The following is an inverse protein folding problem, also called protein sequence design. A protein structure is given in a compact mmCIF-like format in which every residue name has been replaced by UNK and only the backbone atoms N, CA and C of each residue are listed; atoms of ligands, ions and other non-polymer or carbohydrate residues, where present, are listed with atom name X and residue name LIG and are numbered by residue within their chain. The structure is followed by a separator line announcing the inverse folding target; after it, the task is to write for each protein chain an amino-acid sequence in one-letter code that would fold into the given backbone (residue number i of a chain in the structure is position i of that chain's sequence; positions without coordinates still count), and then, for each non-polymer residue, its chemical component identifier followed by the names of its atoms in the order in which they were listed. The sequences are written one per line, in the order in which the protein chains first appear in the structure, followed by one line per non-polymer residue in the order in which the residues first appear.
data_IF_081600325504
#
_entry.id   IF_081600325504
#
_cell.length_a   1.000
_cell.length_b   1.000
_cell.length_c   1.000
_cell.angle_alpha   90.00
_cell.angle_beta   90.00
_cell.angle_gamma   90.00
#
_symmetry.space_group_name_H-M   'P 1'
#
loop_
_entity.id
_entity.type
_entity.pdbx_description
1 polymer ?
#
# COMPACT_ATOMS: atom_id res chain seq x y z
N UNK A 1 7.09 3.30 17.45
CA UNK A 1 7.52 3.80 16.59
C UNK A 1 7.23 5.16 16.32
N UNK A 2 7.15 5.72 15.18
CA UNK A 2 6.31 6.82 14.44
C UNK A 2 5.03 6.76 13.95
N UNK A 3 4.51 5.81 13.77
CA UNK A 3 3.02 5.35 12.86
C UNK A 3 1.99 6.64 13.17
N UNK A 4 2.10 6.98 14.96
CA UNK A 4 1.16 8.01 15.22
C UNK A 4 1.46 9.57 14.36
N UNK A 5 2.23 9.43 13.60
CA UNK A 5 2.82 10.90 13.28
C UNK A 5 2.23 11.35 11.70
N UNK A 6 1.51 9.82 11.26
CA UNK A 6 0.42 9.84 10.05
C UNK A 6 1.73 10.27 8.50
N UNK A 7 2.77 9.47 9.07
CA UNK A 7 3.77 9.87 7.86
C UNK A 7 3.02 9.18 6.32
N UNK A 8 3.09 8.98 5.12
CA UNK A 8 3.21 8.58 3.83
C UNK A 8 3.62 7.10 3.90
N UNK A 9 2.66 6.54 3.36
CA UNK A 9 2.64 4.82 3.41
C UNK A 9 3.19 5.06 1.87
N UNK A 10 4.08 4.92 1.00
CA UNK A 10 4.50 4.49 -0.24
C UNK A 10 3.20 3.63 -0.82
N UNK A 11 3.30 2.87 -0.22
CA UNK A 11 2.48 1.28 -1.37
C UNK A 11 0.87 1.75 -1.45
N UNK A 12 0.58 2.59 -0.18
CA UNK A 12 -0.91 3.07 0.07
C UNK A 12 -1.15 4.16 -1.18
N UNK A 13 0.26 5.27 -1.42
CA UNK A 13 0.21 5.93 -1.94
C UNK A 13 -0.06 5.63 -3.57
N UNK A 14 0.37 4.36 -4.01
CA UNK A 14 0.78 4.05 -5.30
C UNK A 14 -0.09 3.44 -5.42
N UNK A 15 -0.58 2.19 -4.64
CA UNK A 15 -2.31 1.73 -5.10
C UNK A 15 -3.48 2.76 -4.99
N UNK A 16 -3.32 3.70 -4.10
CA UNK A 16 -4.52 5.17 -4.36
C UNK A 16 -3.75 5.70 -5.98
N UNK A 17 -3.06 5.73 -6.62
CA UNK A 17 -2.92 6.29 -7.57
C UNK A 17 -3.21 5.37 -9.03
N UNK A 18 -2.79 3.78 -8.66
CA UNK A 18 -2.78 3.26 -10.21
C UNK A 18 -4.30 2.80 -9.59
N UNK A 19 -5.16 2.47 -8.81
CA UNK A 19 -6.36 2.61 -8.56
C UNK A 19 -7.47 3.78 -9.35
N UNK A 20 -6.98 5.31 -9.36
CA UNK A 20 -7.61 6.14 -9.80
C UNK A 20 -7.57 6.11 -11.21
N UNK A 21 -6.30 5.75 -11.63
CA UNK A 21 -6.03 5.91 -13.33
C UNK A 21 -6.62 4.59 -13.80
N UNK A 22 -6.77 2.92 -13.27
CA UNK A 22 -7.25 2.32 -13.70
C UNK A 22 -8.77 2.37 -13.84
N UNK A 23 -9.71 3.15 -13.27
CA UNK A 23 -10.91 3.64 -13.38
C UNK A 23 -11.37 4.54 -14.51
N UNK A 24 -10.15 5.23 -14.94
CA UNK A 24 -9.87 6.14 -16.18
C UNK A 24 -9.43 5.49 -17.40
N UNK A 25 -8.47 4.65 -17.46
CA UNK A 25 -7.68 4.59 -18.62
C UNK A 25 -7.55 3.43 -18.58
N UNK A 26 -7.06 2.51 -19.77
CA UNK A 26 -6.80 1.19 -19.83
C UNK A 26 -5.23 0.94 -19.40
N UNK A 27 -4.93 0.66 -18.30
CA UNK A 27 -3.83 0.67 -17.57
C UNK A 27 -3.69 -0.89 -17.22
N UNK A 28 -2.75 -1.32 -17.23
CA UNK A 28 -1.74 -3.16 -17.02
C UNK A 28 -0.88 -2.73 -16.33
N UNK A 29 -0.96 -3.21 -15.24
CA UNK A 29 0.15 -3.28 -14.29
C UNK A 29 1.18 -4.72 -14.96
N UNK A 30 2.51 -4.35 -14.54
CA UNK A 30 3.36 -5.13 -15.07
C UNK A 30 4.34 -5.41 -14.13
N UNK A 31 4.20 -4.62 -13.07
CA UNK A 31 5.46 -4.88 -12.15
C UNK A 31 4.85 -4.29 -10.61
N UNK A 32 5.73 -4.44 -9.19
CA UNK A 32 5.48 -3.27 -8.35
C UNK A 32 6.24 -4.11 -7.34
N UNK A 33 6.42 -2.85 -6.89
CA UNK A 33 7.75 -3.38 -5.68
C UNK A 33 7.38 -2.13 -4.53
N UNK A 34 7.65 -2.65 -3.52
CA UNK A 34 7.77 -1.56 -2.22
C UNK A 34 7.90 -1.95 -0.86
N UNK A 35 8.51 -1.19 -0.36
CA UNK A 35 8.87 -1.30 1.40
C UNK A 35 9.72 -2.75 1.23
N UNK A 36 10.56 -3.17 2.52
CA UNK A 36 11.27 -4.27 3.19
C UNK A 36 11.28 -4.62 4.12
N UNK A 37 10.90 -3.80 5.36
CA UNK A 37 10.74 -4.37 6.41
C UNK A 37 9.02 -4.21 7.56
N UNK A 38 9.12 -5.19 7.86
CA UNK A 38 7.76 -5.60 8.36
C UNK A 38 7.42 -4.08 9.51
N UNK A 39 8.35 -4.08 10.29
CA UNK A 39 8.29 -3.44 11.53
C UNK A 39 8.26 -1.46 11.06
N UNK A 40 8.51 -1.35 9.37
CA UNK A 40 8.85 0.12 9.01
C UNK A 40 7.85 0.97 8.01
N UNK A 41 6.95 1.48 8.11
CA UNK A 41 6.51 2.34 7.19
C UNK A 41 7.09 2.17 6.15
N UNK A 42 6.50 1.67 4.38
CA UNK A 42 7.75 1.68 3.20
C UNK A 42 7.51 3.31 2.99
N UNK A 43 8.88 3.52 2.58
CA UNK A 43 8.85 4.89 2.15
C UNK A 43 8.85 5.06 0.49
N UNK A 44 9.69 3.60 -0.23
CA UNK A 44 9.71 3.83 -1.70
C UNK A 44 8.42 2.85 -2.17
N UNK A 45 8.17 3.04 -3.04
CA UNK A 45 7.34 2.15 -3.96
C UNK A 45 6.99 2.46 -5.61
N UNK A 46 7.21 1.20 -6.27
CA UNK A 46 7.72 1.19 -7.77
C UNK A 46 6.53 0.68 -8.35
N UNK A 47 5.90 0.59 -9.56
CA UNK A 47 5.03 -0.35 -10.25
C UNK A 47 5.83 0.11 -11.74
N UNK A 48 5.69 -0.77 -12.55
CA UNK A 48 5.85 -0.55 -13.82
C UNK A 48 4.11 -1.43 -14.22
N UNK A 49 3.52 0.46 -15.55
CA UNK A 49 2.64 -0.10 -16.28
C UNK A 49 2.75 0.62 -17.82
N UNK A 50 1.81 -0.93 -18.23
CA UNK A 50 1.45 -0.18 -19.85
C UNK A 50 0.31 0.40 -19.78
N UNK A 51 0.73 1.36 -21.03
CA UNK A 51 -0.50 2.67 -21.56
C UNK A 51 -1.02 2.65 -22.65
N UNK A 52 -1.58 2.77 -23.54
CA UNK A 52 -1.85 3.13 -24.43
C UNK A 52 -1.01 4.33 -25.09
N UNK A 53 -0.39 4.41 -26.01
CA UNK A 53 0.36 5.88 -26.66
C UNK A 53 -0.27 6.65 -26.34
N UNK A 54 -1.60 6.59 -26.57
CA UNK A 54 -2.75 7.48 -27.00
C UNK A 54 -2.85 8.21 -25.68
N UNK A 55 -2.91 7.42 -24.70
CA UNK A 55 -3.08 8.38 -23.22
C UNK A 55 -1.87 8.61 -22.34
N UNK A 56 -0.93 8.54 -23.10
CA UNK A 56 0.29 8.36 -22.30
C UNK A 56 0.29 10.08 -22.10
N UNK A 57 0.03 10.98 -22.33
CA UNK A 57 -0.15 12.11 -21.48
C UNK A 57 -1.16 12.80 -20.55
N UNK A 58 -2.60 11.64 -20.94
CA UNK A 58 -3.26 11.92 -20.18
C UNK A 58 -3.27 11.28 -18.88
N UNK A 59 -2.37 10.20 -18.80
CA UNK A 59 -1.98 9.56 -17.65
C UNK A 59 -1.30 10.90 -16.84
N UNK A 60 -0.52 10.65 -17.35
CA UNK A 60 0.77 12.03 -16.90
C UNK A 60 0.23 13.03 -16.27
N UNK A 61 -0.45 13.83 -16.55
CA UNK A 61 -1.31 14.35 -16.23
C UNK A 61 -2.02 14.49 -15.07
N UNK A 62 -2.87 13.25 -15.12
CA UNK A 62 -3.25 12.24 -13.92
C UNK A 62 -2.61 12.57 -12.78
N UNK A 63 -1.02 11.56 -12.99
CA UNK A 63 0.32 11.62 -11.83
C UNK A 63 0.23 13.25 -11.42
N UNK A 64 0.56 14.03 -12.40
CA UNK A 64 1.21 16.00 -11.91
C UNK A 64 -0.17 15.98 -10.75
N UNK A 65 -1.41 15.76 -11.08
CA UNK A 65 -2.37 16.58 -10.65
C UNK A 65 -2.72 15.79 -8.98
N UNK A 66 -2.04 13.79 -9.06
CA UNK A 66 -1.94 13.63 -8.05
C UNK A 66 -1.40 13.76 -7.14
N UNK A 67 -0.08 14.19 -7.49
CA UNK A 67 1.47 14.49 -7.09
C UNK A 67 1.15 15.95 -6.26
N UNK A 68 0.44 16.82 -6.91
CA UNK A 68 0.04 18.38 -6.56
C UNK A 68 -1.20 17.80 -4.93
N UNK A 69 -1.83 17.05 -4.89
CA UNK A 69 -3.16 16.83 -3.96
C UNK A 69 -1.85 15.89 -2.75
N UNK A 70 -1.55 14.73 -3.04
CA UNK A 70 -0.16 13.94 -2.12
C UNK A 70 0.56 15.42 -1.42
N UNK A 71 1.31 16.27 -2.18
CA UNK A 71 1.81 17.04 -1.70
C UNK A 71 1.54 18.02 -0.83
N UNK A 72 0.20 18.33 -0.98
CA UNK A 72 -0.70 19.33 -0.25
C UNK A 72 -1.41 18.35 1.37
N UNK A 73 -1.50 17.15 0.85
CA UNK A 73 -2.12 16.47 2.20
C UNK A 73 -1.41 15.93 3.22
N UNK A 74 0.25 15.83 2.56
CA UNK A 74 1.40 15.39 3.48
C UNK A 74 1.91 16.44 4.02
N UNK A 75 2.03 17.80 3.44
CA UNK A 75 3.38 18.95 3.69
C UNK A 75 3.00 19.25 5.53
N UNK A 76 2.76 18.65 6.37
CA UNK A 76 2.35 18.82 7.44
C UNK A 76 3.17 17.91 8.24
N UNK A 77 3.60 16.74 8.10
CA UNK A 77 4.27 15.46 8.16
C UNK A 77 4.99 14.76 7.33
N UNK A 78 5.21 15.14 6.18
CA UNK A 78 5.92 14.27 5.08
C UNK A 78 6.02 15.40 3.94
N UNK A 79 7.39 15.82 4.19
CA UNK A 79 6.72 17.75 3.04
C UNK A 79 7.69 17.41 2.02
N UNK A 80 8.43 15.80 2.09
CA UNK A 80 9.51 15.47 1.10
C UNK A 80 9.02 14.54 0.13
N UNK A 81 7.87 14.13 0.00
CA UNK A 81 7.09 12.97 -0.89
C UNK A 81 6.98 13.12 -2.36
N UNK A 82 7.62 12.40 -3.04
CA UNK A 82 7.67 12.91 -4.81
C UNK A 82 6.80 11.62 -5.18
N UNK A 83 5.82 11.81 -6.56
CA UNK A 83 5.25 10.81 -7.35
C UNK A 83 6.12 11.57 -8.62
N UNK A 84 6.74 10.44 -9.60
CA UNK A 84 7.24 10.55 -10.45
C UNK A 84 6.92 9.62 -11.26
N UNK A 85 7.03 9.93 -12.50
CA UNK A 85 6.98 8.49 -14.13
C UNK A 85 7.77 8.77 -14.83
N UNK A 86 8.64 7.65 -15.38
CA UNK A 86 9.64 7.87 -16.21
C UNK A 86 9.09 6.98 -17.02
N UNK A 87 9.80 6.71 -18.57
CA UNK A 87 9.76 6.17 -19.67
C UNK A 87 10.07 4.22 -18.91
N UNK A 88 10.10 3.44 -19.19
CA UNK A 88 10.80 1.97 -18.71
C UNK A 88 10.71 1.29 -20.00
N UNK A 89 11.82 0.56 -20.04
CA UNK A 89 11.46 -0.56 -20.88
C UNK A 89 10.46 -1.75 -21.34
N UNK A 90 10.17 -2.13 -22.20
CA UNK A 90 9.12 -2.55 -22.53
C UNK A 90 9.33 -3.61 -21.60
N UNK A 91 8.16 -4.23 -20.80
CA UNK A 91 8.06 -5.44 -20.12
C UNK A 91 7.85 -6.60 -20.59
N UNK A 92 8.45 -7.87 -20.68
CA UNK A 92 7.91 -8.84 -20.77
C UNK A 92 6.75 -9.97 -20.63
N UNK A 93 6.11 -9.01 -19.17
CA UNK A 93 4.90 -10.13 -19.02
C UNK A 93 3.88 -8.85 -18.24
N UNK A 94 2.86 -8.91 -18.21
CA UNK A 94 2.02 -8.46 -17.35
C UNK A 94 1.15 -9.30 -16.41
N UNK A 95 0.88 -8.71 -15.66
CA UNK A 95 -0.33 -9.31 -14.24
C UNK A 95 -1.52 -9.19 -14.97
N UNK A 96 -2.22 -10.97 -15.13
CA UNK A 96 -3.17 -10.81 -14.99
C UNK A 96 -4.19 -9.68 -14.92
N UNK A 97 -4.82 -8.81 -15.84
CA UNK A 97 -6.25 -7.86 -15.41
C UNK A 97 -6.76 -7.97 -13.92
N UNK A 98 -7.61 -9.33 -13.92
CA UNK A 98 -8.08 -9.71 -12.43
C UNK A 98 -7.11 -9.40 -11.53
N UNK A 99 -6.56 -10.21 -11.31
CA UNK A 99 -5.36 -10.07 -10.28
C UNK A 99 -4.94 -8.98 -9.92
N UNK A 100 -4.57 -8.30 -11.33
CA UNK A 100 -3.77 -6.50 -10.90
C UNK A 100 -4.72 -5.93 -10.58
N UNK A 101 -6.64 -5.76 -10.31
CA UNK A 101 -7.66 -5.45 -9.50
C UNK A 101 -7.35 -5.36 -8.69
N UNK A 102 -7.68 -6.57 -8.59
CA UNK A 102 -7.92 -7.24 -7.13
C UNK A 102 -6.90 -6.90 -6.22
N UNK A 103 -5.29 -7.01 -6.28
CA UNK A 103 -4.21 -6.65 -5.49
C UNK A 103 -4.56 -4.99 -5.56
N UNK A 104 -4.93 -4.11 -6.63
CA UNK A 104 -4.56 -2.65 -6.06
C UNK A 104 -5.87 -2.29 -5.94
N UNK A 105 -7.07 -2.72 -5.41
CA UNK A 105 -7.90 -2.81 -4.66
C UNK A 105 -7.97 -3.44 -3.51
N UNK A 106 -7.25 -4.04 -3.29
CA UNK A 106 -7.08 -4.71 -1.96
C UNK A 106 -5.94 -3.68 -0.87
N UNK A 107 -4.73 -3.15 -1.47
CA UNK A 107 -3.91 -2.49 -1.71
C UNK A 107 -4.26 -1.26 -0.98
N UNK A 108 -5.20 -0.62 -1.55
CA UNK A 108 -5.88 0.77 -1.56
C UNK A 108 -6.98 0.88 -0.11
N UNK A 109 -7.46 -0.12 -0.13
CA UNK A 109 -8.94 0.08 0.78
C UNK A 109 -8.06 -0.89 2.01
N UNK A 110 -6.71 -1.77 2.12
CA UNK A 110 -5.99 -2.39 3.50
C UNK A 110 -5.94 -1.24 4.38
N UNK A 111 -6.85 -1.67 5.48
CA UNK A 111 -6.07 -0.41 6.44
C UNK A 111 -4.49 -0.22 6.84
N UNK A 112 -4.46 0.61 7.52
CA UNK A 112 -3.03 1.43 7.47
C UNK A 112 -2.71 2.06 8.50
N UNK A 113 -2.05 2.42 9.80
CA UNK A 113 -1.86 3.29 10.30
C UNK A 113 -2.26 2.99 12.21
N UNK A 114 -2.83 4.07 12.90
CA UNK A 114 -3.55 3.88 14.23
C UNK A 114 -4.72 3.44 13.89
N UNK A 115 -5.30 2.21 14.58
CA UNK A 115 -6.96 1.98 14.67
C UNK A 115 -7.30 2.10 15.99
N UNK A 116 -6.82 2.46 16.95
CA UNK A 116 -7.07 2.80 18.24
C UNK A 116 -6.21 3.18 19.57
N UNK A 117 -6.15 4.64 20.29
CA UNK A 117 -5.21 4.74 20.95
C UNK A 117 -6.21 4.42 22.61
N UNK A 118 -5.10 4.12 23.34
CA UNK A 118 -5.34 4.18 24.76
C UNK A 118 -5.95 4.70 25.31
N UNK A 119 -7.28 4.34 26.27
CA UNK A 119 -8.23 4.76 26.95
C UNK A 119 -7.91 5.10 28.43
N UNK A 120 -6.31 3.91 28.72
CA UNK A 120 -5.42 4.20 29.85
C UNK A 120 -4.94 5.64 29.92
N UNK A 121 -4.07 5.14 28.86
CA UNK A 121 -2.44 6.07 28.83
C UNK A 121 -2.53 7.50 27.59
N UNK A 122 -2.79 8.95 28.01
CA UNK A 122 -2.70 9.36 26.66
C UNK A 122 -1.59 9.57 26.31
N UNK A 123 -1.76 10.05 24.75
CA UNK A 123 -0.72 9.72 23.37
C UNK A 123 -0.13 8.24 23.50
N UNK A 124 -0.47 7.40 23.97
CA UNK A 124 0.06 6.32 23.49
C UNK A 124 -1.16 5.40 22.56
N UNK A 125 -0.57 4.55 21.39
CA UNK A 125 -0.94 4.06 20.59
C UNK A 125 -1.93 2.32 21.08
N UNK A 126 -2.58 2.26 21.04
CA UNK A 126 -3.09 0.92 21.55
C UNK A 126 -2.92 -0.55 20.78
N UNK A 127 -3.41 0.27 19.15
CA UNK A 127 -3.74 -0.70 18.00
C UNK A 127 -3.21 0.12 17.06
N UNK A 128 -2.44 -0.67 16.38
CA UNK A 128 -1.77 -0.22 14.81
C UNK A 128 -2.22 -1.02 14.06
N UNK A 129 -1.65 -1.13 12.56
CA UNK A 129 -1.01 -1.89 11.55
C UNK A 129 -0.40 -1.35 10.36
N UNK A 130 0.01 -1.28 9.87
CA UNK A 130 1.35 -0.98 9.01
C UNK A 130 1.42 -2.41 7.19
N UNK A 131 0.53 -1.63 6.61
CA UNK A 131 0.90 -2.36 5.36
C UNK A 131 2.71 -2.74 4.62
N UNK A 132 3.42 -3.59 4.74
CA UNK A 132 4.96 -3.23 5.37
C UNK A 132 5.04 -3.19 4.09
N UNK A 133 5.02 -4.54 3.13
CA UNK A 133 5.66 -4.52 1.57
C UNK A 133 4.83 -5.15 0.66
N UNK A 134 5.05 -5.20 -0.58
CA UNK A 134 4.49 -5.68 -1.90
C UNK A 134 5.72 -5.79 -2.55
N UNK A 135 5.65 -7.20 -2.80
CA UNK A 135 7.09 -7.82 -3.72
C UNK A 135 6.54 -8.65 -4.42
N UNK A 136 7.44 -8.72 -5.64
CA UNK A 136 7.18 -10.31 -6.89
C UNK A 136 8.33 -10.86 -6.48
N UNK A 137 8.18 -11.97 -6.04
CA UNK A 137 9.40 -12.41 -5.52
C UNK A 137 10.23 -13.56 -6.73
N UNK A 138 8.80 -14.38 -7.42
CA UNK A 138 9.45 -14.75 -8.62
C UNK A 138 8.43 -14.49 -9.48
N UNK A 139 8.06 -14.79 -11.25
CA UNK A 139 7.37 -14.88 -12.00
C UNK A 139 5.72 -15.38 -11.22
N UNK A 140 4.66 -14.57 -11.63
CA UNK A 140 3.88 -14.82 -11.46
C UNK A 140 3.27 -15.36 -9.88
N UNK A 141 4.09 -14.65 -8.64
CA UNK A 141 4.37 -14.47 -7.41
C UNK A 141 4.39 -13.24 -6.65
N UNK A 142 3.05 -12.76 -6.14
CA UNK A 142 2.98 -11.56 -5.48
C UNK A 142 2.49 -11.51 -4.00
N UNK A 143 3.90 -11.08 -3.03
CA UNK A 143 3.93 -11.40 -1.64
C UNK A 143 3.19 -10.09 -1.35
N UNK A 144 2.44 -9.57 -0.58
CA UNK A 144 1.60 -8.67 0.45
C UNK A 144 2.23 -8.96 2.24
N UNK A 145 3.29 -7.86 2.75
CA UNK A 145 3.11 -8.22 4.15
C UNK A 145 2.60 -7.20 5.07
N UNK A 146 1.99 -7.94 5.86
CA UNK A 146 1.56 -6.94 6.88
C UNK A 146 1.45 -6.98 8.22
N UNK A 147 1.82 -5.51 9.23
CA UNK A 147 2.14 -6.22 10.99
C UNK A 147 1.33 -5.51 11.83
N UNK A 148 0.30 -5.96 12.42
CA UNK A 148 -0.37 -5.27 13.34
C UNK A 148 0.42 -5.51 14.75
N UNK A 149 -0.03 -4.36 15.36
CA UNK A 149 0.59 -4.31 16.82
C UNK A 149 -0.47 -3.80 17.69
N UNK A 150 -0.69 -4.31 18.84
CA UNK A 150 -1.53 -4.03 19.77
C UNK A 150 -1.31 -4.25 21.54
N UNK A 151 -1.26 -3.62 22.10
CA UNK A 151 -1.66 -3.31 24.10
C UNK A 151 -2.59 -5.06 24.22
N UNK A 152 -3.28 -4.64 23.13
CA UNK A 152 -4.60 -5.33 23.89
C UNK A 152 -4.62 -6.69 23.04
N UNK A 153 -4.15 -7.86 23.64
CA UNK A 153 -4.41 -8.79 22.37
C UNK A 153 -5.13 -9.16 21.74
N UNK A 154 -6.26 -9.54 22.36
CA UNK A 154 -7.81 -9.57 21.39
C UNK A 154 -7.95 -8.67 20.43
N UNK A 155 -7.59 -7.29 20.46
CA UNK A 155 -7.65 -6.58 19.61
C UNK A 155 -6.61 -6.67 18.06
N UNK A 156 -5.18 -6.90 18.55
CA UNK A 156 -4.63 -7.37 17.75
C UNK A 156 -4.91 -8.02 17.01
N UNK A 157 -5.69 -9.44 17.48
CA UNK A 157 -6.19 -10.60 16.32
C UNK A 157 -7.30 -10.04 15.51
N UNK A 158 -8.08 -8.86 16.46
CA UNK A 158 -9.36 -8.25 15.61
C UNK A 158 -9.07 -7.76 14.13
N UNK A 159 -7.76 -6.82 14.53
CA UNK A 159 -7.45 -5.97 13.13
C UNK A 159 -6.45 -6.84 12.31
N UNK A 160 -5.92 -8.11 12.07
CA UNK A 160 -5.41 -8.92 11.43
C UNK A 160 -6.21 -9.98 10.89
N UNK A 161 -7.19 -10.26 11.53
CA UNK A 161 -8.55 -10.90 10.80
C UNK A 161 -9.07 -10.02 10.08
N UNK A 162 -9.54 -8.74 10.12
CA UNK A 162 -10.34 -7.87 9.13
C UNK A 162 -9.41 -7.81 8.11
N UNK A 163 -7.83 -7.14 8.21
CA UNK A 163 -7.08 -7.66 6.88
C UNK A 163 -6.91 -9.11 6.63
N UNK A 164 -6.73 -10.12 7.03
CA UNK A 164 -7.35 -11.32 6.32
C UNK A 164 -7.99 -11.50 5.36
N UNK A 165 -9.33 -11.20 6.20
CA UNK A 165 -10.57 -11.02 5.14
C UNK A 165 -10.69 -10.21 3.69
N UNK A 166 -10.32 -9.40 4.05
CA UNK A 166 -9.96 -8.70 2.61
C UNK A 166 -9.08 -9.02 1.86
N UNK A 167 -7.97 -9.40 1.96
CA UNK A 167 -6.34 -10.49 1.11
C UNK A 167 -7.64 -11.41 0.82
N UNK A 168 -8.41 -12.04 1.54
CA UNK A 168 -9.04 -13.44 0.70
C UNK A 168 -10.26 -12.90 0.09
N UNK A 169 -10.64 -11.53 0.43
CA UNK A 169 -11.79 -11.43 -0.88
C UNK A 169 -11.26 -10.96 -1.90
N UNK A 170 -9.98 -10.72 -2.20
CA UNK A 170 -9.01 -10.16 -3.10
C UNK A 170 -8.43 -11.52 -3.64
N UNK A 171 -9.16 -12.94 -3.67
CA UNK A 171 -7.69 -13.91 -4.26
C UNK A 171 -6.83 -14.19 -3.39
N UNK A 172 -6.22 -13.75 -2.82
CA UNK A 172 -5.18 -14.37 -1.91
C UNK A 172 -5.19 -15.15 -0.61
N UNK A 173 -3.94 -16.23 -0.40
CA UNK A 173 -4.12 -17.15 0.76
C UNK A 173 -3.33 -16.01 1.79
N UNK A 174 -4.03 -15.60 2.55
CA UNK A 174 -3.26 -15.31 3.83
C UNK A 174 -2.81 -16.13 4.72
N UNK A 175 -1.56 -16.06 5.45
CA UNK A 175 -0.94 -16.56 6.20
C UNK A 175 -0.75 -15.46 7.68
N UNK A 176 -0.27 -16.02 8.94
CA UNK A 176 0.03 -15.60 9.78
C UNK A 176 1.56 -16.08 10.35
N UNK A 177 2.21 -15.25 10.84
CA UNK A 177 3.76 -15.45 11.58
C UNK A 177 3.27 -15.54 12.95
N UNK A 178 4.17 -16.11 13.95
CA UNK A 178 4.23 -15.72 15.36
C UNK A 178 4.03 -14.61 15.62
N UNK A 179 3.45 -14.14 16.88
CA UNK A 179 3.45 -12.77 17.50
C UNK A 179 4.27 -12.73 18.49
N UNK A 180 5.12 -11.44 18.59
CA UNK A 180 6.03 -11.53 20.18
C UNK A 180 5.00 -9.82 21.14
N UNK A 181 5.03 -9.97 22.01
CA UNK A 181 4.85 -9.07 22.40
C UNK A 181 4.87 -7.96 22.70
N UNK A 182 3.36 -7.58 23.16
CA UNK A 182 3.33 -5.66 22.84
C UNK A 182 3.99 -5.14 23.92
N UNK A 183 4.23 -3.87 24.23
CA UNK A 183 4.76 -2.97 25.21
C UNK A 183 3.77 -2.14 25.69
#
# INVERSE_FOLDING_TARGET
GDIHLGRGNANKLLARFLWLCMQRHEVHLCAIDGGNLRNAIPREAMAVIAVNPEEKEAVRAELNHYAADVAAELSGVDPHVTVDMVTADTPEFMIEDKVARALISALYAAPHGVIAMSHDIEGLVETSTNLASVKMTEPGKIVVATSQRSSVESEKYDIAYQVECLFRLAGAEPSHGDGYPGW
#
